data_IF_577184486237
#
_entry.id   IF_577184486237
#
_cell.length_a   1.000
_cell.length_b   1.000
_cell.length_c   1.000
_cell.angle_alpha   90.00
_cell.angle_beta   90.00
_cell.angle_gamma   90.00
#
_symmetry.space_group_name_H-M   'P 1'
#
loop_
_entity.id
_entity.type
_entity.pdbx_description
1 polymer ?
#
# COMPACT_ATOMS: atom_id res chain seq x y z
N UNK A 1 22.61 7.89 -6.00
CA UNK A 1 22.22 8.56 -4.36
C UNK A 1 20.73 8.59 -3.92
N UNK A 2 20.18 9.11 -5.02
CA UNK A 2 18.83 9.80 -4.87
C UNK A 2 18.02 8.14 -4.71
N UNK A 3 17.92 7.33 -5.58
CA UNK A 3 17.51 6.55 -6.00
C UNK A 3 17.67 5.42 -5.17
N UNK A 4 18.46 5.20 -3.93
CA UNK A 4 18.89 4.82 -2.78
C UNK A 4 17.88 5.47 -1.65
N UNK A 5 17.31 6.74 -1.57
CA UNK A 5 16.83 6.92 -0.73
C UNK A 5 15.25 7.40 -0.96
N UNK A 6 14.90 7.39 -2.03
CA UNK A 6 13.67 6.79 -3.08
C UNK A 6 13.29 5.08 -2.89
N UNK A 7 13.84 4.72 -2.68
CA UNK A 7 13.65 2.97 -2.32
C UNK A 7 13.44 3.01 -1.16
N UNK A 8 14.34 3.38 -0.16
CA UNK A 8 14.21 3.61 1.11
C UNK A 8 12.60 4.12 1.62
N UNK A 9 12.35 5.00 1.60
CA UNK A 9 11.06 5.57 1.47
C UNK A 9 10.19 5.11 0.82
N UNK A 10 10.12 4.64 -0.17
CA UNK A 10 9.30 3.39 -0.49
C UNK A 10 9.03 1.97 0.29
N UNK A 11 10.48 1.25 0.55
CA UNK A 11 10.08 0.62 1.71
C UNK A 11 9.74 0.86 2.51
N UNK A 12 9.61 2.02 3.32
CA UNK A 12 9.71 2.80 4.81
C UNK A 12 7.67 2.68 5.04
N UNK A 13 7.17 3.41 3.35
CA UNK A 13 5.85 3.28 3.54
C UNK A 13 5.04 1.90 3.52
N UNK A 14 6.12 0.88 2.59
CA UNK A 14 5.19 -0.68 2.14
C UNK A 14 5.24 -0.64 3.80
N UNK A 15 6.17 -0.71 4.69
CA UNK A 15 5.99 -1.45 6.22
C UNK A 15 4.83 -0.91 6.80
N UNK A 16 4.78 0.74 6.78
CA UNK A 16 3.69 1.39 7.53
C UNK A 16 2.71 0.72 6.96
N UNK A 17 2.22 0.28 5.66
CA UNK A 17 0.87 0.20 5.04
C UNK A 17 0.31 -1.02 6.11
N UNK A 18 1.45 -2.28 5.91
CA UNK A 18 1.50 -3.53 6.62
C UNK A 18 1.01 -2.75 7.73
N UNK A 19 1.68 -2.56 8.27
CA UNK A 19 1.24 -2.08 10.48
C UNK A 19 0.09 -1.79 10.51
N UNK A 20 -0.76 -0.36 9.29
CA UNK A 20 -1.68 -0.04 9.60
C UNK A 20 -2.65 -0.83 9.05
N UNK A 21 -2.83 -2.02 8.27
CA UNK A 21 -3.72 -2.96 8.08
C UNK A 21 -3.82 -4.33 9.35
N UNK A 22 -2.75 -4.33 9.52
CA UNK A 22 -2.41 -5.19 10.86
C UNK A 22 -3.07 -4.59 12.15
N UNK A 23 -3.24 -3.26 12.23
CA UNK A 23 -4.07 -2.76 13.71
C UNK A 23 -5.34 -2.85 12.90
N UNK A 24 -5.59 -2.71 11.84
CA UNK A 24 -7.04 -2.58 11.71
C UNK A 24 -7.51 -4.03 11.48
N UNK A 25 -7.20 -4.88 11.47
CA UNK A 25 -7.32 -6.19 11.70
C UNK A 25 -7.66 -7.04 10.35
N UNK A 26 -7.29 -6.26 9.47
CA UNK A 26 -7.27 -6.67 7.73
C UNK A 26 -6.48 -7.65 7.30
N UNK A 27 -6.27 -9.41 7.37
CA UNK A 27 -5.58 -9.83 6.88
C UNK A 27 -5.22 -9.67 5.41
N UNK A 28 -3.66 -9.79 5.00
CA UNK A 28 -3.31 -9.37 4.01
C UNK A 28 -2.98 -10.61 3.46
N UNK A 29 -3.39 -11.44 2.31
CA UNK A 29 -2.85 -12.45 1.91
C UNK A 29 -1.50 -12.76 1.15
N UNK A 30 -0.74 -13.37 1.29
CA UNK A 30 1.11 -13.48 0.93
C UNK A 30 1.13 -12.47 0.20
N UNK A 31 0.18 -12.83 -1.16
CA UNK A 31 0.65 -12.04 -2.36
C UNK A 31 -0.03 -10.87 -2.43
N UNK A 32 -0.57 -10.27 -1.68
CA UNK A 32 -0.94 -8.69 -1.75
C UNK A 32 0.58 -8.81 -0.56
N UNK A 33 0.50 -8.89 0.37
CA UNK A 33 1.78 -8.33 1.00
C UNK A 33 3.01 -8.62 0.08
N UNK A 34 3.25 -9.41 -0.44
CA UNK A 34 4.33 -9.19 -1.50
C UNK A 34 4.23 -7.90 -2.76
N UNK A 35 3.09 -7.70 -3.00
CA UNK A 35 2.75 -6.74 -4.13
C UNK A 35 2.66 -5.37 -3.24
N UNK A 36 2.59 -4.92 -2.07
CA UNK A 36 3.04 -3.81 -1.10
C UNK A 36 4.57 -3.78 -1.02
N UNK A 37 4.90 -4.69 -0.51
CA UNK A 37 6.90 -4.59 -0.71
C UNK A 37 7.86 -4.61 -1.42
N UNK A 38 7.16 -5.03 -2.75
CA UNK A 38 7.70 -4.69 -4.23
C UNK A 38 7.35 -3.58 -5.01
N UNK A 39 6.22 -2.83 -4.69
CA UNK A 39 5.87 -1.29 -4.64
C UNK A 39 6.82 -0.54 -4.52
N UNK A 40 7.51 -0.06 -5.55
CA UNK A 40 8.78 1.08 -5.51
C UNK A 40 8.13 2.58 -6.00
N UNK A 41 7.13 2.73 -6.08
CA UNK A 41 6.28 3.67 -6.80
C UNK A 41 5.56 4.39 -5.16
N UNK A 42 6.42 5.28 -4.68
CA UNK A 42 5.73 5.91 -3.57
C UNK A 42 4.84 6.61 -3.61
N UNK A 43 3.90 7.48 -4.48
CA UNK A 43 2.30 8.20 -4.82
C UNK A 43 1.65 6.98 -4.58
N UNK A 44 1.57 5.77 -5.57
CA UNK A 44 1.01 4.67 -5.22
C UNK A 44 1.01 3.75 -3.59
N UNK A 45 1.51 3.70 -3.13
CA UNK A 45 1.80 3.64 -1.52
C UNK A 45 1.34 4.51 -0.76
N UNK A 46 1.34 5.78 -1.03
CA UNK A 46 0.60 6.71 -0.11
C UNK A 46 -0.96 6.84 -0.52
N UNK A 47 -1.56 6.77 -1.26
CA UNK A 47 -2.52 6.60 -1.81
C UNK A 47 -3.27 5.46 -1.23
N UNK A 48 -2.87 4.26 -1.04
CA UNK A 48 -3.05 2.64 -0.63
C UNK A 48 -3.21 3.25 1.31
N UNK A 49 -1.96 4.11 1.33
CA UNK A 49 -1.77 4.32 2.90
C UNK A 49 -3.58 5.32 3.27
N UNK A 50 -3.22 6.19 2.72
CA UNK A 50 -4.88 7.16 2.89
C UNK A 50 -6.16 6.18 2.74
N UNK A 51 -5.82 5.22 2.01
CA UNK A 51 -7.58 4.23 1.64
C UNK A 51 -7.47 3.21 2.89
N UNK A 52 -6.33 2.90 3.41
CA UNK A 52 -6.36 1.41 4.23
C UNK A 52 -7.08 1.40 5.47
N UNK A 53 -7.58 2.59 6.57
CA UNK A 53 -8.21 3.09 7.11
C UNK A 53 -10.18 3.22 6.88
N UNK A 54 -9.86 3.06 5.09
CA UNK A 54 -11.67 3.43 5.33
C UNK A 54 -11.96 1.87 4.52
N UNK A 55 -11.00 1.15 4.54
CA UNK A 55 -11.93 -0.29 3.41
C UNK A 55 -12.06 -1.42 4.58
N UNK A 56 -12.97 -2.15 4.40
CA UNK A 56 -13.43 -3.22 4.60
C UNK A 56 -12.78 -4.56 4.58
N UNK A 57 -11.79 -4.65 3.17
CA UNK A 57 -11.10 -5.68 3.23
C UNK A 57 -9.87 -5.01 2.67
N UNK A 58 -8.49 -5.80 2.52
CA UNK A 58 -7.24 -5.16 2.15
C UNK A 58 -6.90 -5.26 0.60
N UNK A 59 -7.89 -6.28 -0.50
CA UNK A 59 -8.04 -5.93 -1.40
C UNK A 59 -8.89 -4.45 -2.26
N UNK A 60 -9.50 -3.62 -1.75
CA UNK A 60 -10.54 -2.34 -1.86
C UNK A 60 -9.13 -1.49 -1.78
N UNK A 61 -8.38 -1.48 -0.92
CA UNK A 61 -6.80 -0.57 -0.88
C UNK A 61 -6.46 -0.20 -2.59
N UNK A 62 -6.40 -1.47 -3.45
CA UNK A 62 -5.77 -1.82 -4.67
C UNK A 62 -6.26 -1.52 -5.30
N UNK A 63 -7.91 -1.16 -5.74
CA UNK A 63 -9.02 -1.00 -6.35
C UNK A 63 -8.62 0.55 -6.55
N UNK A 64 -8.72 0.95 -8.23
CA UNK A 64 -8.36 2.57 -8.18
C UNK A 64 -9.91 2.75 -9.03
N UNK A 65 -10.79 3.75 -7.52
CA UNK A 65 -11.76 4.43 -8.02
C UNK A 65 -11.90 5.19 -9.36
N UNK A 66 -10.90 5.43 -9.67
CA UNK A 66 -10.84 6.22 -10.88
C UNK A 66 -10.61 5.50 -11.83
N UNK A 67 -10.01 4.06 -12.02
CA UNK A 67 -10.45 3.54 -13.40
C UNK A 67 -11.89 2.96 -13.55
N UNK A 68 -12.88 3.72 -12.58
CA UNK A 68 -14.20 3.34 -13.00
C UNK A 68 -15.24 4.40 -13.68
N UNK A 69 -14.58 5.50 -14.11
CA UNK A 69 -14.90 6.57 -14.89
C UNK A 69 -14.34 6.91 -16.19
N UNK A 70 -13.75 6.11 -16.80
CA UNK A 70 -13.51 5.53 -18.65
C UNK A 70 -14.44 5.41 -19.02
#
# INVERSE_FOLDING_TARGET
MLEAIARGKARGTANYLLLCLYKAGLELSEADRERVLSCTDQEQLAIWVKRAPYVDRAEDMFTDPDLSRS
#
